data_IF_102878860660
#
_entry.id   IF_102878860660
#
_cell.length_a   1.000
_cell.length_b   1.000
_cell.length_c   1.000
_cell.angle_alpha   90.00
_cell.angle_beta   90.00
_cell.angle_gamma   90.00
#
_symmetry.space_group_name_H-M   'P 1'
#
loop_
_entity.id
_entity.type
_entity.pdbx_description
1 polymer ?
#
# COMPACT_ATOMS: atom_id res chain seq x y z
N UNK A 1 28.96 14.27 -68.01
CA UNK A 1 29.79 15.41 -67.58
C UNK A 1 30.25 13.95 -66.18
N UNK A 2 31.47 13.31 -66.37
CA UNK A 2 32.67 13.49 -66.46
C UNK A 2 33.22 13.71 -65.01
N UNK A 3 33.77 13.00 -63.91
CA UNK A 3 35.22 12.68 -64.24
C UNK A 3 35.70 11.38 -63.28
N UNK A 4 36.25 10.49 -63.07
CA UNK A 4 37.62 9.76 -62.68
C UNK A 4 37.41 9.56 -61.02
N UNK A 5 37.91 8.50 -60.35
CA UNK A 5 39.04 7.84 -60.07
C UNK A 5 39.64 8.23 -59.13
N UNK A 6 40.06 7.39 -58.09
CA UNK A 6 41.24 6.05 -58.38
C UNK A 6 41.11 4.74 -56.97
N UNK A 7 40.69 4.03 -57.66
CA UNK A 7 41.90 2.70 -56.86
C UNK A 7 43.10 2.43 -56.41
N UNK A 8 43.72 1.86 -56.05
CA UNK A 8 43.42 0.54 -55.61
C UNK A 8 44.32 -0.66 -54.26
N UNK A 9 43.72 -1.71 -54.49
CA UNK A 9 44.42 -2.60 -53.99
C UNK A 9 44.25 -3.20 -51.92
N UNK A 10 44.17 -3.97 -51.77
CA UNK A 10 44.75 -5.25 -52.18
C UNK A 10 43.94 -6.74 -50.95
N UNK A 11 43.68 -7.96 -52.38
CA UNK A 11 43.97 -9.04 -51.31
C UNK A 11 43.28 -9.84 -50.33
N UNK A 12 41.84 -10.13 -50.37
CA UNK A 12 41.73 -11.95 -50.87
C UNK A 12 42.33 -13.16 -49.72
N UNK A 13 41.34 -13.41 -49.04
CA UNK A 13 41.37 -14.64 -48.69
C UNK A 13 40.26 -15.56 -47.64
N UNK A 14 39.15 -15.78 -48.39
CA UNK A 14 38.96 -17.38 -48.33
C UNK A 14 38.35 -17.87 -46.99
N UNK A 15 37.42 -18.24 -46.41
CA UNK A 15 37.11 -19.80 -46.71
C UNK A 15 35.25 -19.57 -46.20
N UNK A 16 34.55 -19.92 -47.55
CA UNK A 16 33.03 -20.27 -46.98
C UNK A 16 32.97 -21.49 -47.55
N UNK A 17 32.99 -22.97 -46.81
CA UNK A 17 32.71 -24.39 -46.99
C UNK A 17 31.82 -24.67 -45.77
N UNK A 18 30.60 -25.10 -46.75
CA UNK A 18 29.53 -26.02 -46.63
C UNK A 18 29.88 -27.62 -46.34
N UNK A 19 29.78 -28.53 -45.50
CA UNK A 19 30.34 -29.95 -45.91
C UNK A 19 29.80 -31.05 -46.71
N UNK A 20 30.60 -31.59 -47.68
CA UNK A 20 30.48 -32.21 -48.34
C UNK A 20 30.00 -33.60 -48.38
N UNK A 21 29.05 -34.37 -48.64
CA UNK A 21 28.72 -35.59 -49.13
C UNK A 21 29.60 -36.08 -49.97
N UNK A 22 30.31 -37.42 -49.49
CA UNK A 22 31.12 -38.73 -49.79
C UNK A 22 29.81 -39.43 -51.19
N UNK A 23 30.37 -39.28 -52.64
CA UNK A 23 30.35 -39.47 -53.67
C UNK A 23 31.31 -40.87 -53.56
N UNK A 24 31.20 -42.05 -53.68
CA UNK A 24 31.72 -43.25 -53.45
C UNK A 24 32.10 -43.51 -55.18
N UNK A 25 33.78 -43.60 -55.32
CA UNK A 25 34.31 -44.27 -56.48
C UNK A 25 33.69 -45.89 -57.30
N UNK A 26 33.13 -45.75 -58.64
CA UNK A 26 32.91 -46.45 -59.30
C UNK A 26 34.40 -46.92 -60.11
N UNK A 27 34.80 -48.39 -58.97
CA UNK A 27 36.12 -49.17 -60.10
C UNK A 27 35.43 -50.25 -61.14
N UNK A 28 35.83 -49.94 -62.21
CA UNK A 28 35.47 -50.93 -63.58
C UNK A 28 36.17 -52.15 -62.87
N UNK A 29 34.89 -52.99 -63.79
CA UNK A 29 35.57 -54.52 -63.71
C UNK A 29 35.91 -55.12 -65.20
N UNK A 30 37.07 -55.70 -65.16
CA UNK A 30 38.01 -56.62 -66.20
C UNK A 30 37.36 -57.77 -66.66
N UNK A 31 37.13 -58.70 -67.67
CA UNK A 31 36.61 -59.81 -67.84
C UNK A 31 37.09 -61.04 -67.59
N UNK A 32 36.55 -61.91 -66.94
CA UNK A 32 37.21 -63.23 -66.56
C UNK A 32 37.55 -63.90 -67.63
N UNK A 33 38.24 -65.04 -67.14
CA UNK A 33 38.87 -66.30 -68.31
C UNK A 33 37.58 -67.05 -68.22
N UNK A 34 37.69 -68.03 -69.46
CA UNK A 34 36.62 -69.08 -69.57
C UNK A 34 36.86 -70.14 -68.32
N UNK A 35 38.65 -70.43 -67.35
CA UNK A 35 38.59 -71.26 -66.57
C UNK A 35 37.78 -71.13 -65.15
N UNK A 36 37.74 -69.74 -64.91
CA UNK A 36 36.58 -69.28 -63.79
C UNK A 36 35.47 -69.27 -63.66
N UNK A 37 34.76 -69.99 -64.48
CA UNK A 37 33.13 -70.14 -64.70
C UNK A 37 32.33 -71.19 -64.36
N UNK A 38 33.06 -72.20 -63.72
CA UNK A 38 32.65 -73.36 -63.71
C UNK A 38 33.38 -73.68 -61.63
N UNK A 39 33.67 -72.72 -60.42
CA UNK A 39 33.79 -73.25 -59.58
C UNK A 39 32.31 -72.18 -58.89
N UNK A 40 31.95 -73.89 -57.83
CA UNK A 40 30.27 -72.69 -57.43
C UNK A 40 30.88 -71.53 -56.71
N UNK A 41 30.06 -70.77 -56.92
CA UNK A 41 30.19 -69.28 -56.43
C UNK A 41 29.99 -69.55 -54.96
N UNK A 42 31.08 -68.87 -53.79
CA UNK A 42 30.83 -68.99 -52.23
C UNK A 42 29.82 -67.94 -52.56
N UNK A 43 28.67 -67.89 -51.36
CA UNK A 43 27.91 -67.66 -50.36
C UNK A 43 28.35 -66.01 -50.38
N UNK A 44 27.37 -64.95 -50.38
CA UNK A 44 28.01 -64.10 -49.74
C UNK A 44 28.20 -64.32 -48.73
N UNK A 45 29.12 -63.23 -47.83
CA UNK A 45 29.44 -63.53 -46.25
C UNK A 45 28.62 -62.63 -45.50
N UNK A 46 27.34 -63.13 -44.29
CA UNK A 46 26.32 -62.47 -43.76
C UNK A 46 27.19 -61.21 -43.60
N UNK A 47 26.39 -60.05 -43.71
CA UNK A 47 26.38 -58.81 -43.27
C UNK A 47 27.16 -59.22 -41.72
N UNK A 48 27.68 -58.11 -41.94
CA UNK A 48 28.82 -57.88 -40.29
C UNK A 48 27.15 -57.79 -38.96
N UNK A 49 27.10 -58.84 -38.28
CA UNK A 49 26.36 -57.91 -37.40
C UNK A 49 26.93 -56.54 -36.64
N UNK A 50 26.25 -55.37 -36.41
CA UNK A 50 26.53 -55.00 -36.13
C UNK A 50 26.85 -54.68 -34.45
N UNK A 51 28.03 -54.79 -33.87
CA UNK A 51 28.38 -54.96 -32.64
C UNK A 51 27.01 -54.38 -31.79
N UNK A 52 26.83 -54.71 -30.62
CA UNK A 52 25.45 -54.20 -30.66
C UNK A 52 26.41 -53.11 -28.99
N UNK A 53 25.75 -51.78 -30.11
CA UNK A 53 25.70 -50.43 -29.17
C UNK A 53 26.17 -50.76 -28.00
N UNK A 54 27.32 -50.43 -27.12
CA UNK A 54 27.89 -50.38 -26.13
C UNK A 54 26.51 -49.85 -24.96
N UNK A 55 25.45 -50.42 -24.22
CA UNK A 55 24.34 -50.15 -23.28
C UNK A 55 25.03 -48.57 -22.54
N UNK A 56 24.61 -47.42 -22.32
CA UNK A 56 25.26 -46.28 -21.85
C UNK A 56 25.03 -47.13 -20.29
N UNK A 57 25.93 -46.12 -19.70
CA UNK A 57 26.51 -47.01 -18.44
C UNK A 57 24.94 -46.35 -16.99
N UNK A 58 24.74 -47.54 -16.42
CA UNK A 58 23.72 -47.03 -15.58
C UNK A 58 23.44 -45.85 -14.90
N UNK A 59 24.61 -45.35 -15.16
CA UNK A 59 24.58 -43.76 -14.15
C UNK A 59 24.03 -42.44 -14.96
N UNK A 60 24.44 -42.98 -16.66
CA UNK A 60 23.87 -41.72 -17.99
C UNK A 60 22.28 -42.00 -17.80
N UNK A 61 21.70 -43.40 -17.63
CA UNK A 61 20.68 -43.60 -17.85
C UNK A 61 19.88 -42.58 -16.91
N UNK A 62 20.50 -42.98 -15.32
CA UNK A 62 19.68 -42.13 -14.64
C UNK A 62 19.61 -40.47 -14.56
N UNK A 63 21.20 -39.83 -14.92
CA UNK A 63 20.97 -38.82 -15.47
C UNK A 63 20.06 -38.20 -15.88
N UNK A 64 20.01 -38.68 -17.08
CA UNK A 64 18.81 -38.79 -18.27
C UNK A 64 16.99 -38.71 -17.94
N UNK A 65 17.12 -39.73 -16.92
CA UNK A 65 16.02 -39.93 -16.19
C UNK A 65 15.67 -38.50 -15.17
N UNK A 66 16.95 -37.74 -14.76
CA UNK A 66 16.81 -36.49 -13.76
C UNK A 66 16.67 -35.24 -14.52
N UNK A 67 17.17 -34.98 -15.93
CA UNK A 67 17.12 -34.26 -16.82
C UNK A 67 15.37 -34.03 -17.18
N UNK A 68 15.09 -35.03 -17.48
CA UNK A 68 13.99 -35.29 -18.06
C UNK A 68 12.66 -34.72 -17.03
N UNK A 69 12.93 -35.67 -15.89
CA UNK A 69 12.16 -35.13 -15.04
C UNK A 69 11.86 -33.23 -14.87
N UNK A 70 13.60 -33.22 -14.36
CA UNK A 70 13.36 -31.30 -13.72
C UNK A 70 12.52 -31.22 -15.22
N UNK A 71 13.22 -31.31 -16.89
CA UNK A 71 12.35 -30.68 -17.48
C UNK A 71 10.48 -30.69 -17.42
N UNK A 72 10.55 -31.98 -17.09
CA UNK A 72 8.98 -32.43 -17.03
C UNK A 72 8.66 -30.74 -15.75
N UNK A 73 9.34 -31.01 -14.56
CA UNK A 73 8.77 -30.41 -13.42
C UNK A 73 8.78 -28.68 -14.22
N UNK A 74 9.75 -28.20 -15.21
CA UNK A 74 10.07 -26.84 -15.43
C UNK A 74 8.84 -26.62 -16.12
N UNK A 75 8.56 -27.68 -17.40
CA UNK A 75 7.25 -26.82 -17.97
C UNK A 75 5.99 -27.07 -16.88
N UNK A 76 5.83 -27.78 -16.22
CA UNK A 76 4.34 -27.76 -15.46
C UNK A 76 4.39 -26.55 -14.73
N UNK A 77 5.43 -26.15 -14.46
CA UNK A 77 6.09 -24.74 -13.16
C UNK A 77 5.25 -23.86 -14.53
N UNK A 78 5.66 -23.88 -15.27
CA UNK A 78 5.56 -22.50 -16.15
C UNK A 78 3.99 -22.42 -16.40
N UNK A 79 3.96 -23.51 -16.71
CA UNK A 79 2.15 -23.76 -17.03
C UNK A 79 1.27 -23.52 -16.09
N UNK A 80 1.87 -23.83 -14.71
CA UNK A 80 1.00 -23.10 -13.46
C UNK A 80 0.85 -21.79 -13.25
N UNK A 81 2.01 -21.00 -13.70
CA UNK A 81 2.84 -19.80 -13.47
C UNK A 81 1.78 -19.03 -14.59
N UNK A 82 1.89 -19.21 -16.04
CA UNK A 82 1.17 -18.87 -16.90
C UNK A 82 -0.35 -19.16 -16.82
N UNK A 83 -1.13 -19.92 -15.82
CA UNK A 83 -2.41 -19.98 -15.85
C UNK A 83 -3.10 -18.98 -14.28
N UNK A 84 -2.02 -18.65 -13.35
CA UNK A 84 -2.18 -17.88 -12.03
C UNK A 84 -2.14 -16.43 -12.88
N UNK A 85 -1.29 -16.15 -13.59
CA UNK A 85 -0.98 -14.82 -13.95
C UNK A 85 -2.15 -14.74 -15.23
N UNK A 86 -2.84 -15.77 -15.85
CA UNK A 86 -4.33 -15.42 -16.80
C UNK A 86 -5.21 -15.19 -16.03
N UNK A 87 -5.27 -15.60 -14.60
CA UNK A 87 -6.40 -15.60 -13.62
C UNK A 87 -6.82 -14.73 -12.76
N UNK A 88 -5.25 -13.88 -12.48
CA UNK A 88 -4.99 -12.78 -11.91
C UNK A 88 -5.51 -11.46 -12.80
N UNK A 89 -5.41 -11.61 -13.95
CA UNK A 89 -6.22 -10.26 -14.53
C UNK A 89 -7.54 -10.97 -15.49
N UNK A 90 -7.89 -11.81 -14.80
CA UNK A 90 -9.42 -11.74 -15.36
C UNK A 90 -10.21 -10.92 -14.67
N UNK A 91 -11.94 -10.51 -15.21
CA UNK A 91 -12.62 -9.62 -14.55
C UNK A 91 -13.35 -10.71 -12.63
N UNK A 92 -12.95 -9.83 -11.89
CA UNK A 92 -13.50 -10.35 -11.12
C UNK A 92 -14.88 -10.74 -10.67
N UNK A 93 -15.45 -11.60 -9.62
CA UNK A 93 -16.59 -12.37 -9.35
C UNK A 93 -17.88 -10.83 -9.02
N UNK A 94 -17.33 -10.00 -8.09
CA UNK A 94 -18.06 -8.86 -8.23
C UNK A 94 -18.77 -8.03 -9.09
N UNK A 95 -20.04 -8.76 -9.01
CA UNK A 95 -21.47 -7.95 -9.86
C UNK A 95 -21.52 -6.83 -9.22
N UNK A 96 -21.33 -5.77 -8.26
CA UNK A 96 -21.33 -4.57 -7.95
C UNK A 96 -20.08 -4.10 -6.90
N UNK A 97 -20.44 -2.63 -6.99
CA UNK A 97 -19.38 -2.15 -6.06
C UNK A 97 -19.91 -2.65 -4.87
N UNK A 98 -18.41 -2.81 -3.66
CA UNK A 98 -18.85 -3.15 -2.44
C UNK A 98 -17.64 -2.75 -1.70
N UNK A 99 -18.28 -2.32 -0.23
CA UNK A 99 -16.97 -1.51 0.45
C UNK A 99 -16.57 -2.99 1.61
N UNK A 100 -14.95 -3.10 1.67
CA UNK A 100 -14.93 -3.95 2.75
C UNK A 100 -13.67 -3.37 3.62
N UNK A 101 -14.21 -3.74 4.93
CA UNK A 101 -13.14 -3.32 6.16
C UNK A 101 -12.34 -4.55 6.69
N UNK A 102 -10.76 -4.26 5.95
CA UNK A 102 -10.05 -5.11 6.80
C UNK A 102 -8.80 -4.50 7.96
N UNK A 103 -9.42 -5.07 8.86
CA UNK A 103 -8.84 -4.84 10.25
C UNK A 103 -7.44 -4.59 10.68
N UNK A 104 -7.20 -3.73 11.23
CA UNK A 104 -5.80 -3.70 11.88
C UNK A 104 -4.82 -4.73 12.41
N UNK A 105 -3.62 -5.18 11.54
CA UNK A 105 -3.29 -6.83 12.35
C UNK A 105 -3.53 -8.01 11.78
N UNK A 106 -4.66 -8.28 10.47
CA UNK A 106 -5.39 -9.07 9.99
C UNK A 106 -3.94 -9.57 9.08
N UNK A 107 -3.53 -10.87 9.16
CA UNK A 107 -2.85 -11.66 8.22
C UNK A 107 -2.98 -11.62 6.67
N UNK A 108 -1.93 -11.90 5.55
CA UNK A 108 -2.60 -11.94 4.34
C UNK A 108 -3.18 -13.22 4.23
N UNK A 109 -2.78 -14.32 4.96
CA UNK A 109 -3.83 -15.34 4.18
C UNK A 109 -5.83 -15.40 4.62
N UNK A 110 -5.32 -14.56 6.17
CA UNK A 110 -7.27 -13.64 6.72
C UNK A 110 -7.49 -13.40 5.88
N UNK A 111 -6.94 -12.06 5.02
CA UNK A 111 -7.67 -11.25 4.38
C UNK A 111 -8.13 -11.84 3.14
N UNK A 112 -6.91 -12.46 2.77
CA UNK A 112 -7.37 -12.79 1.12
C UNK A 112 -8.80 -13.88 1.35
N UNK A 113 -8.70 -14.82 2.67
CA UNK A 113 -10.07 -15.29 2.93
C UNK A 113 -11.33 -14.95 3.14
N UNK A 114 -11.04 -13.28 3.52
CA UNK A 114 -12.12 -12.07 3.68
C UNK A 114 -12.48 -12.14 2.45
N UNK A 115 -11.49 -11.73 1.60
CA UNK A 115 -12.11 -10.88 0.67
C UNK A 115 -12.60 -12.32 -0.66
N UNK A 116 -12.39 -13.42 -0.22
CA UNK A 116 -13.07 -14.56 -1.26
C UNK A 116 -14.59 -14.54 -0.58
N UNK A 117 -14.69 -15.01 0.57
CA UNK A 117 -15.86 -15.20 1.40
C UNK A 117 -17.25 -13.56 0.83
N UNK A 118 -16.44 -12.51 0.70
CA UNK A 118 -16.96 -11.41 0.31
C UNK A 118 -17.49 -11.07 -0.95
N UNK A 119 -16.67 -12.33 -1.70
CA UNK A 119 -17.15 -12.27 -3.09
C UNK A 119 -16.40 -11.23 -3.77
N UNK A 120 -15.15 -10.82 -3.10
CA UNK A 120 -14.09 -10.07 -4.11
C UNK A 120 -12.85 -10.31 -4.81
N UNK A 121 -12.45 -11.47 -4.38
CA UNK A 121 -11.33 -12.62 -5.04
C UNK A 121 -12.39 -14.16 -5.36
N UNK A 122 -12.02 -14.41 -6.97
CA UNK A 122 -12.87 -15.80 -7.10
C UNK A 122 -11.78 -16.80 -6.11
N UNK A 123 -10.48 -17.02 -5.92
CA UNK A 123 -10.04 -18.07 -5.12
C UNK A 123 -8.95 -17.31 -4.58
N UNK A 124 -8.89 -17.98 -2.97
CA UNK A 124 -8.00 -17.32 -2.54
C UNK A 124 -6.48 -17.74 -2.69
N UNK A 125 -5.92 -19.11 -3.26
CA UNK A 125 -5.06 -19.13 -3.27
C UNK A 125 -4.00 -19.03 -4.71
N UNK A 126 -4.85 -18.46 -5.70
CA UNK A 126 -4.45 -17.24 -6.46
C UNK A 126 -4.28 -16.15 -5.89
N UNK A 127 -4.92 -15.72 -5.15
CA UNK A 127 -4.50 -14.45 -4.80
C UNK A 127 -3.23 -13.77 -4.15
N UNK A 128 -3.21 -15.32 -3.32
CA UNK A 128 -1.77 -15.69 -2.41
C UNK A 128 -0.48 -15.65 -2.66
N UNK A 129 -0.91 -16.64 -4.31
CA UNK A 129 0.24 -17.03 -5.09
C UNK A 129 0.93 -15.90 -5.72
N UNK A 130 -0.13 -15.09 -6.08
CA UNK A 130 -0.03 -13.56 -6.48
C UNK A 130 0.75 -12.82 -6.10
N UNK A 131 0.45 -12.58 -4.51
CA UNK A 131 1.06 -11.69 -3.36
C UNK A 131 2.34 -11.90 -3.49
N UNK A 132 3.09 -13.41 -3.38
CA UNK A 132 4.12 -13.70 -3.46
C UNK A 132 5.18 -13.33 -4.46
N UNK A 133 4.31 -13.70 -5.90
CA UNK A 133 4.82 -12.66 -6.97
C UNK A 133 5.44 -11.76 -7.01
N UNK A 134 4.20 -10.56 -6.41
CA UNK A 134 4.12 -9.30 -6.61
C UNK A 134 4.84 -8.73 -5.74
N UNK A 135 5.24 -9.49 -4.25
CA UNK A 135 6.20 -9.14 -3.61
C UNK A 135 7.69 -9.55 -4.05
N UNK A 136 7.93 -10.01 -4.63
CA UNK A 136 9.26 -10.69 -5.19
C UNK A 136 9.40 -9.64 -6.46
N UNK A 137 8.53 -9.50 -7.30
CA UNK A 137 8.99 -8.48 -8.70
C UNK A 137 8.89 -6.85 -8.12
N UNK A 138 8.11 -6.01 -7.30
CA UNK A 138 7.87 -5.38 -6.91
C UNK A 138 8.79 -4.62 -5.93
N UNK A 139 9.14 -5.17 -4.85
CA UNK A 139 9.79 -4.88 -3.61
C UNK A 139 8.64 -4.50 -2.67
N UNK A 140 8.64 -4.79 -1.53
CA UNK A 140 8.42 -4.29 -0.26
C UNK A 140 6.74 -3.65 -0.04
N UNK A 141 5.57 -4.29 -0.69
CA UNK A 141 4.11 -3.53 -0.52
C UNK A 141 3.69 -4.81 0.70
N UNK A 142 3.25 -4.03 1.92
CA UNK A 142 2.19 -4.85 2.63
C UNK A 142 0.72 -4.47 2.33
N UNK A 143 0.53 -5.51 2.49
CA UNK A 143 -1.18 -5.32 2.31
C UNK A 143 -1.79 -4.10 3.81
N UNK A 144 -2.10 -3.18 3.19
CA UNK A 144 -2.68 -1.78 4.38
C UNK A 144 -4.00 -2.40 5.13
N UNK A 145 -4.56 -2.06 6.14
CA UNK A 145 -5.63 -2.13 6.81
C UNK A 145 -6.80 -0.67 6.11
N UNK A 146 -7.43 -1.26 6.35
CA UNK A 146 -9.03 0.46 5.99
C UNK A 146 -9.72 -0.34 5.74
N UNK A 147 -10.67 0.86 5.29
CA UNK A 147 -11.86 0.29 4.09
C UNK A 147 -11.59 0.67 3.33
N UNK A 148 -12.15 -0.51 2.35
CA UNK A 148 -11.87 -0.68 0.76
C UNK A 148 -13.21 -0.26 0.13
N UNK A 149 -13.08 0.19 -1.46
CA UNK A 149 -14.22 0.04 -2.22
C UNK A 149 -13.58 -0.97 -3.23
N UNK A 150 -14.22 -1.65 -4.09
CA UNK A 150 -13.97 -2.80 -4.61
C UNK A 150 -14.70 -2.23 -5.68
N UNK A 151 -14.54 -1.81 -6.91
CA UNK A 151 -15.64 -1.71 -8.28
C UNK A 151 -15.78 -3.06 -8.49
N UNK A 152 -17.15 -3.04 -9.16
CA UNK A 152 -17.82 -3.98 -9.85
C UNK A 152 -16.34 -4.76 -10.64
N UNK A 153 -16.34 -6.09 -10.98
CA UNK A 153 -15.64 -6.68 -11.74
C UNK A 153 -13.96 -6.40 -11.81
N UNK A 154 -13.69 -5.92 -10.53
CA UNK A 154 -12.61 -5.50 -9.98
C UNK A 154 -11.49 -6.83 -10.33
N UNK A 155 -10.41 -6.73 -11.11
CA UNK A 155 -9.44 -7.84 -11.12
C UNK A 155 -8.44 -7.90 -9.87
N UNK A 156 -7.93 -9.61 -9.49
CA UNK A 156 -7.37 -9.04 -8.22
C UNK A 156 -6.25 -8.64 -8.26
N UNK A 157 -5.68 -8.40 -9.54
CA UNK A 157 -4.62 -7.19 -9.52
C UNK A 157 -5.37 -6.24 -8.89
N UNK A 158 -6.32 -5.57 -8.91
CA UNK A 158 -6.60 -4.24 -9.01
C UNK A 158 -7.03 -4.14 -7.53
N UNK A 159 -7.81 -5.19 -6.79
CA UNK A 159 -7.56 -5.46 -5.51
C UNK A 159 -6.42 -5.58 -4.50
N UNK A 160 -5.50 -5.75 -5.19
CA UNK A 160 -3.70 -5.95 -4.18
C UNK A 160 -3.36 -4.22 -4.53
N UNK A 161 -3.45 -4.17 -5.94
CA UNK A 161 -3.27 -2.83 -6.02
C UNK A 161 -3.78 -1.89 -4.98
N UNK A 162 -5.00 -1.54 -4.94
CA UNK A 162 -5.86 -1.03 -3.59
C UNK A 162 -5.17 -1.13 -2.48
N UNK A 163 -5.25 -2.63 -2.22
CA UNK A 163 -4.71 -3.01 -0.46
C UNK A 163 -3.58 -2.90 -0.51
N UNK A 164 -2.15 -2.28 -1.41
CA UNK A 164 -0.93 -2.05 -1.61
C UNK A 164 -0.60 -0.67 -1.40
N UNK A 165 -1.29 0.26 -2.38
CA UNK A 165 -1.01 1.49 -2.61
C UNK A 165 -2.30 1.80 -1.16
N UNK A 166 -3.28 1.45 -0.53
CA UNK A 166 -3.62 1.70 0.46
C UNK A 166 -4.47 2.59 0.58
N UNK A 167 -5.61 3.11 -1.18
CA UNK A 167 -6.73 3.94 -1.02
C UNK A 167 -8.22 3.53 -0.72
N UNK A 168 -7.59 3.47 0.76
CA UNK A 168 -8.66 3.56 1.98
C UNK A 168 -9.99 4.79 1.80
N UNK A 169 -10.70 4.23 2.13
CA UNK A 169 -12.09 5.45 2.27
C UNK A 169 -11.62 5.36 3.80
N UNK A 170 -11.50 7.10 3.72
CA UNK A 170 -11.21 8.06 5.09
C UNK A 170 -12.44 9.29 5.19
N UNK A 171 -12.92 8.92 6.68
CA UNK A 171 -13.61 9.98 7.15
C UNK A 171 -12.93 11.03 7.55
N UNK A 172 -14.21 11.82 7.81
CA UNK A 172 -13.44 12.93 8.42
C UNK A 172 -15.02 14.03 9.87
N UNK A 173 -13.90 14.26 10.71
CA UNK A 173 -14.87 14.81 11.78
C UNK A 173 -14.28 15.99 11.99
N UNK A 174 -15.13 17.30 12.21
CA UNK A 174 -14.42 18.58 12.15
C UNK A 174 -15.40 19.14 13.51
N UNK A 175 -13.95 19.76 14.14
CA UNK A 175 -14.15 20.24 15.76
C UNK A 175 -13.87 21.17 15.43
N UNK A 176 -14.96 22.60 15.83
CA UNK A 176 -14.62 24.02 15.59
C UNK A 176 -13.97 24.21 17.04
N UNK A 177 -13.39 25.98 16.23
CA UNK A 177 -12.97 26.63 18.11
C UNK A 177 -14.11 26.94 19.20
N UNK A 178 -13.24 26.62 20.11
CA UNK A 178 -14.56 27.38 21.33
C UNK A 178 -15.11 26.52 21.85
N UNK A 179 -14.99 25.39 20.98
CA UNK A 179 -15.45 24.00 22.02
C UNK A 179 -14.93 23.68 23.43
N UNK A 180 -15.94 23.04 24.32
CA UNK A 180 -15.14 22.19 25.34
C UNK A 180 -14.37 20.88 25.08
N UNK A 181 -13.95 20.75 26.17
CA UNK A 181 -13.34 18.92 25.78
C UNK A 181 -14.72 18.05 25.91
N UNK A 182 -15.72 18.35 26.82
CA UNK A 182 -16.71 17.45 27.15
C UNK A 182 -17.88 17.94 25.98
N UNK A 183 -17.78 18.96 25.27
CA UNK A 183 -18.63 19.02 23.99
C UNK A 183 -17.86 18.38 22.59
N UNK A 184 -16.21 18.23 22.93
CA UNK A 184 -15.78 17.50 21.35
C UNK A 184 -16.18 15.89 22.03
N UNK A 185 -16.27 15.53 23.23
CA UNK A 185 -16.07 14.31 23.61
C UNK A 185 -17.67 13.67 23.28
N UNK A 186 -18.37 14.39 23.44
CA UNK A 186 -19.80 14.10 23.18
C UNK A 186 -20.15 14.15 21.66
N UNK A 187 -19.30 14.74 21.06
CA UNK A 187 -19.59 15.13 19.11
C UNK A 187 -18.92 13.70 18.99
N UNK A 188 -17.52 13.46 19.41
CA UNK A 188 -17.16 12.35 18.69
C UNK A 188 -17.96 10.55 19.02
N UNK A 189 -18.45 10.85 20.63
CA UNK A 189 -19.24 9.66 21.32
C UNK A 189 -20.47 9.36 19.67
N UNK A 190 -20.96 10.47 19.57
CA UNK A 190 -22.00 10.51 19.10
C UNK A 190 -22.17 10.30 17.38
N UNK A 191 -20.85 10.45 17.06
CA UNK A 191 -20.50 10.29 15.50
C UNK A 191 -20.36 8.71 15.20
N UNK A 192 -21.72 8.33 13.85
CA UNK A 192 -21.72 6.97 13.93
C UNK A 192 -20.82 6.26 13.10
N UNK A 193 -19.53 6.66 12.44
CA UNK A 193 -18.74 6.03 12.18
C UNK A 193 -17.21 5.49 13.05
N UNK A 194 -17.48 6.24 13.94
CA UNK A 194 -16.79 6.01 15.17
C UNK A 194 -17.09 5.04 16.04
N UNK A 195 -16.08 4.13 16.98
CA UNK A 195 -15.91 3.03 17.58
C UNK A 195 -15.00 3.60 18.90
N UNK A 196 -15.32 2.59 19.65
CA UNK A 196 -14.31 2.46 20.66
C UNK A 196 -14.75 3.41 22.05
N UNK A 197 -14.86 3.63 23.34
CA UNK A 197 -15.11 4.07 24.22
C UNK A 197 -14.13 5.40 24.41
N UNK A 198 -14.56 6.71 25.08
CA UNK A 198 -13.21 7.16 25.72
C UNK A 198 -13.30 6.85 27.33
N UNK A 199 -12.62 6.85 27.25
CA UNK A 199 -12.42 6.47 29.14
C UNK A 199 -12.10 7.29 29.97
N UNK A 200 -11.40 8.73 29.77
CA UNK A 200 -11.74 9.82 30.40
C UNK A 200 -11.90 10.85 29.83
N UNK A 201 -12.94 12.15 30.15
CA UNK A 201 -12.35 13.42 29.44
C UNK A 201 -11.15 14.42 29.65
N UNK A 202 -10.58 14.29 27.98
CA UNK A 202 -9.31 15.57 28.44
C UNK A 202 -9.55 16.66 29.20
N UNK A 203 -8.06 17.01 29.68
CA UNK A 203 -8.59 18.55 30.27
C UNK A 203 -8.77 19.78 29.44
N UNK A 204 -8.93 20.15 29.87
CA UNK A 204 -9.83 21.68 28.92
C UNK A 204 -8.31 22.33 28.26
N UNK A 205 -8.66 22.53 27.16
CA UNK A 205 -8.00 23.08 26.18
C UNK A 205 -6.13 22.37 25.56
N UNK A 206 -6.58 21.10 26.34
CA UNK A 206 -5.79 20.14 25.91
C UNK A 206 -5.77 19.41 24.08
N UNK A 207 -7.17 19.97 23.64
CA UNK A 207 -7.08 19.39 22.14
C UNK A 207 -7.49 20.47 21.66
N UNK A 208 -6.47 20.21 20.53
CA UNK A 208 -6.60 20.92 19.58
C UNK A 208 -7.73 21.26 18.28
N UNK A 209 -8.55 22.07 18.52
CA UNK A 209 -9.86 21.85 17.12
C UNK A 209 -9.29 22.37 15.97
N UNK A 210 -9.86 21.09 14.97
CA UNK A 210 -9.47 20.80 13.42
C UNK A 210 -10.52 20.42 12.91
N UNK A 211 -9.92 19.56 11.80
CA UNK A 211 -10.50 18.65 10.64
C UNK A 211 -9.69 17.39 11.01
N UNK A 212 -10.29 16.57 11.26
CA UNK A 212 -9.68 15.10 11.90
C UNK A 212 -10.16 14.20 10.80
N UNK A 213 -9.17 13.27 9.86
CA UNK A 213 -9.12 12.14 9.20
C UNK A 213 -9.20 10.98 9.42
N UNK A 214 -10.18 10.04 9.76
CA UNK A 214 -9.86 8.61 10.42
C UNK A 214 -10.68 7.24 9.42
N UNK A 215 -10.14 6.65 9.46
CA UNK A 215 -10.67 5.57 9.18
C UNK A 215 -11.23 4.37 9.70
N UNK A 216 -12.09 3.88 8.97
CA UNK A 216 -12.73 2.48 10.05
C UNK A 216 -12.69 1.59 11.27
N UNK A 217 -10.91 2.12 10.71
CA UNK A 217 -10.31 1.07 12.28
C UNK A 217 -9.68 2.24 13.14
N UNK A 218 -9.75 3.40 12.89
CA UNK A 218 -9.40 4.37 14.16
C UNK A 218 -10.78 4.57 15.17
N UNK A 219 -9.83 4.23 16.59
CA UNK A 219 -10.74 4.44 17.44
C UNK A 219 -11.35 6.53 17.58
N UNK A 220 -12.12 6.46 18.78
CA UNK A 220 -12.16 7.47 19.17
C UNK A 220 -11.03 8.07 20.34
N UNK A 221 -10.29 7.33 20.83
CA UNK A 221 -9.69 7.23 21.51
C UNK A 221 -8.04 7.70 20.83
N UNK A 222 -7.59 7.48 19.51
CA UNK A 222 -6.84 7.47 18.48
C UNK A 222 -7.29 8.91 18.05
N UNK A 223 -8.76 9.39 17.88
CA UNK A 223 -8.54 10.67 17.91
C UNK A 223 -7.89 11.46 18.57
N UNK A 224 -8.75 11.75 20.04
CA UNK A 224 -8.28 12.20 20.92
C UNK A 224 -6.51 12.25 20.92
N UNK A 225 -6.04 11.43 21.32
CA UNK A 225 -4.68 11.26 21.07
C UNK A 225 -4.06 12.47 20.21
N UNK A 226 -4.85 11.95 18.65
CA UNK A 226 -4.07 13.00 17.57
C UNK A 226 -4.21 14.29 18.38
N UNK A 227 -5.26 14.98 18.74
CA UNK A 227 -5.86 16.26 19.07
C UNK A 227 -4.79 16.48 19.94
N UNK A 228 -4.69 15.70 21.19
CA UNK A 228 -3.61 15.85 21.89
C UNK A 228 -2.14 16.22 21.52
N UNK A 229 -1.56 15.46 20.37
CA UNK A 229 -0.54 15.76 20.26
C UNK A 229 -0.47 16.83 19.33
N UNK A 230 -1.43 16.95 18.45
CA UNK A 230 -1.28 18.36 17.27
C UNK A 230 -1.46 19.21 18.69
N UNK A 231 -2.04 19.85 19.65
CA UNK A 231 -2.63 20.76 20.51
C UNK A 231 -0.99 21.15 21.10
N UNK A 232 -0.40 20.25 21.67
CA UNK A 232 1.17 19.76 22.50
C UNK A 232 2.16 20.95 20.96
N UNK A 233 2.27 20.18 20.12
CA UNK A 233 2.60 20.48 18.98
C UNK A 233 2.53 22.00 18.57
N UNK A 234 1.18 22.84 18.41
CA UNK A 234 1.17 24.21 18.30
C UNK A 234 1.00 24.68 18.75
N UNK A 235 0.64 24.65 20.25
CA UNK A 235 1.12 25.19 21.03
C UNK A 235 2.73 25.91 21.58
N UNK A 236 3.64 24.79 21.52
CA UNK A 236 4.69 24.88 21.47
C UNK A 236 5.50 26.11 20.42
N UNK A 237 5.06 25.65 19.16
CA UNK A 237 5.67 26.59 18.45
C UNK A 237 5.15 27.95 18.54
N UNK A 238 3.71 27.89 18.66
CA UNK A 238 2.99 29.42 18.56
C UNK A 238 3.83 30.31 20.06
N UNK A 239 4.09 28.89 20.79
CA UNK A 239 4.97 29.94 22.39
C UNK A 239 6.53 30.69 21.55
N UNK A 240 7.05 29.65 21.34
CA UNK A 240 8.31 29.94 20.30
C UNK A 240 8.55 31.23 19.48
N UNK A 241 7.11 31.49 18.55
CA UNK A 241 6.97 32.56 17.88
C UNK A 241 6.50 34.19 18.72
N UNK A 242 6.29 34.23 19.71
CA UNK A 242 5.11 35.12 20.93
C UNK A 242 5.84 36.23 20.74
N UNK A 243 5.37 36.93 21.14
CA UNK A 243 5.88 38.95 21.76
C UNK A 243 6.20 38.57 22.83
N UNK A 244 7.71 39.16 22.99
CA UNK A 244 8.26 39.79 24.38
C UNK A 244 7.40 40.16 25.50
N UNK A 245 6.91 40.92 24.98
CA UNK A 245 6.01 41.81 25.73
C UNK A 245 4.60 41.42 26.40
N UNK A 246 4.39 39.89 26.06
CA UNK A 246 3.12 39.66 26.56
C UNK A 246 3.15 39.38 27.93
N UNK A 247 1.87 39.94 28.70
CA UNK A 247 1.20 39.50 30.01
C UNK A 247 1.47 38.10 30.66
N UNK A 248 1.31 37.39 30.02
CA UNK A 248 1.13 35.73 30.55
C UNK A 248 2.82 35.33 30.53
N UNK A 249 2.95 34.67 31.23
CA UNK A 249 4.39 33.77 31.88
C UNK A 249 4.54 32.69 30.93
N UNK A 250 3.66 31.71 31.43
CA UNK A 250 3.46 30.26 30.73
C UNK A 250 2.84 30.16 29.14
N UNK A 251 2.96 29.12 28.43
CA UNK A 251 2.39 28.82 27.16
C UNK A 251 0.39 28.50 28.01
N UNK A 252 0.66 27.44 29.19
CA UNK A 252 -0.44 27.46 29.61
C UNK A 252 -1.85 28.87 29.98
N UNK A 253 -1.05 29.73 30.81
CA UNK A 253 -1.84 31.24 30.58
C UNK A 253 -2.14 31.48 29.44
N UNK A 254 -1.27 31.34 28.32
CA UNK A 254 -1.75 31.97 27.25
C UNK A 254 -2.76 31.28 26.70
N UNK A 255 -3.05 29.76 26.57
CA UNK A 255 -4.08 29.45 26.09
C UNK A 255 -5.51 29.55 27.25
N UNK A 256 -5.43 29.60 28.05
CA UNK A 256 -6.40 30.31 29.03
C UNK A 256 -6.70 31.59 28.25
N UNK A 257 -5.77 32.45 28.41
CA UNK A 257 -6.19 33.95 27.33
C UNK A 257 -6.73 33.79 26.49
N UNK A 258 -6.33 33.48 25.57
CA UNK A 258 -6.54 32.83 24.25
C UNK A 258 -8.10 32.08 24.20
N UNK A 259 -8.78 31.37 25.00
CA UNK A 259 -9.71 31.07 25.34
C UNK A 259 -10.76 31.69 26.02
N UNK A 260 -10.61 32.46 26.86
CA UNK A 260 -11.41 33.76 26.86
C UNK A 260 -11.72 34.90 25.66
N UNK A 261 -10.69 35.08 24.78
CA UNK A 261 -10.71 35.92 24.10
C UNK A 261 -11.74 35.46 22.84
N UNK A 262 -11.63 33.80 22.55
CA UNK A 262 -12.12 32.95 21.77
C UNK A 262 -13.90 33.10 22.36
N UNK A 263 -14.13 33.07 23.19
CA UNK A 263 -15.66 33.12 23.48
C UNK A 263 -16.17 34.58 23.95
N UNK A 264 -14.95 35.39 24.06
CA UNK A 264 -15.63 36.96 23.93
C UNK A 264 -15.86 37.63 22.35
N UNK A 265 -15.47 36.95 21.24
CA UNK A 265 -16.01 37.40 20.37
C UNK A 265 -16.22 36.05 19.02
N UNK A 266 -16.93 35.70 18.39
CA UNK A 266 -17.10 34.94 17.01
C UNK A 266 -16.24 35.49 15.65
N UNK A 267 -16.07 37.37 15.77
CA UNK A 267 -15.07 37.77 15.00
C UNK A 267 -14.08 37.80 14.86
N UNK A 268 -13.48 37.52 13.68
CA UNK A 268 -11.72 36.98 14.05
C UNK A 268 -10.77 38.65 14.09
N UNK A 269 -11.48 39.16 13.18
CA UNK A 269 -10.81 40.43 13.47
C UNK A 269 -10.90 41.34 14.58
N UNK A 270 -11.94 41.22 15.35
CA UNK A 270 -12.08 41.65 16.82
C UNK A 270 -10.89 41.01 17.85
N UNK A 271 -10.76 39.98 17.89
CA UNK A 271 -10.05 39.24 18.59
C UNK A 271 -8.55 39.42 18.87
N UNK A 272 -7.52 40.48 18.06
CA UNK A 272 -6.71 40.98 18.81
C UNK A 272 -6.80 42.67 19.25
N UNK A 273 -7.84 43.33 19.15
CA UNK A 273 -8.45 44.19 20.08
C UNK A 273 -9.40 43.61 21.22
N UNK A 274 -9.74 42.77 21.42
CA UNK A 274 -10.15 42.59 22.94
C UNK A 274 -9.15 41.61 23.53
N UNK A 275 -8.04 40.97 22.89
CA UNK A 275 -7.14 40.34 23.34
C UNK A 275 -6.39 41.68 24.31
N UNK A 276 -5.76 42.60 23.22
CA UNK A 276 -5.11 43.70 24.04
C UNK A 276 -5.63 44.63 25.30
N UNK A 277 -7.20 44.56 25.07
CA UNK A 277 -8.10 44.79 26.72
C UNK A 277 -7.61 43.95 27.86
N UNK A 278 -7.65 42.76 27.49
CA UNK A 278 -7.17 41.87 28.58
C UNK A 278 -6.01 42.03 29.14
N UNK A 279 -4.74 42.09 28.06
CA UNK A 279 -3.38 42.65 28.50
C UNK A 279 -3.31 43.60 29.63
N UNK A 280 -3.88 44.86 28.87
CA UNK A 280 -4.05 45.53 29.43
C UNK A 280 -4.60 46.11 30.87
N UNK A 281 -5.96 45.16 31.46
CA UNK A 281 -6.02 44.57 32.44
C UNK A 281 -5.17 44.23 33.49
N UNK A 282 -4.50 42.85 33.03
CA UNK A 282 -3.64 42.20 33.55
C UNK A 282 -2.46 42.56 34.28
N UNK A 283 -2.06 43.98 33.25
CA UNK A 283 -0.74 44.58 33.39
C UNK A 283 -1.05 45.59 34.42
N UNK A 284 -2.47 46.41 34.77
CA UNK A 284 -2.96 46.91 35.83
C UNK A 284 -3.30 46.18 37.06
N UNK A 285 -3.41 45.14 37.28
CA UNK A 285 -3.93 43.96 38.60
C UNK A 285 -5.54 43.92 38.41
N UNK A 286 -6.31 44.50 37.43
CA UNK A 286 -7.46 44.45 37.63
C UNK A 286 -8.13 43.36 37.15
N UNK A 287 -9.49 42.91 37.50
CA UNK A 287 -10.10 41.34 37.02
C UNK A 287 -10.73 41.85 35.73
N UNK A 288 -10.60 40.51 35.09
CA UNK A 288 -10.77 40.44 33.72
C UNK A 288 -12.46 40.90 33.64
N UNK A 289 -12.97 40.10 34.47
CA UNK A 289 -14.56 40.97 34.36
C UNK A 289 -14.80 40.17 32.65
N UNK A 290 -15.18 39.01 32.48
CA UNK A 290 -15.51 38.29 30.95
C UNK A 290 -16.68 37.42 31.37
N UNK A 291 -17.56 37.87 31.19
CA UNK A 291 -19.02 36.47 31.07
C UNK A 291 -18.74 35.35 30.76
N UNK A 292 -17.96 34.88 29.92
CA UNK A 292 -17.58 33.43 29.46
C UNK A 292 -17.26 32.81 31.07
N UNK A 293 -16.63 33.37 31.56
CA UNK A 293 -15.71 32.75 32.46
C UNK A 293 -16.55 32.90 33.52
N UNK A 294 -17.51 33.45 33.76
CA UNK A 294 -18.73 33.30 34.62
C UNK A 294 -19.52 31.83 34.23
N UNK A 295 -20.01 31.87 33.31
CA UNK A 295 -20.80 30.75 32.27
C UNK A 295 -20.17 29.42 32.71
N UNK A 296 -18.59 29.74 32.30
CA UNK A 296 -17.92 28.44 32.40
C UNK A 296 -17.96 27.91 34.11
N UNK A 297 -17.85 28.52 35.26
CA UNK A 297 -17.48 28.34 36.44
C UNK A 297 -19.12 27.48 36.79
N UNK A 298 -20.16 28.20 36.44
CA UNK A 298 -21.54 27.90 36.62
C UNK A 298 -21.77 26.25 36.08
N UNK A 299 -21.60 25.90 34.55
CA UNK A 299 -21.60 24.70 34.15
C UNK A 299 -20.50 23.77 33.53
N UNK A 300 -19.47 24.44 34.20
CA UNK A 300 -18.23 23.61 34.44
C UNK A 300 -18.29 22.92 32.82
N UNK A 301 -18.27 23.63 31.48
CA UNK A 301 -18.37 23.52 30.32
C UNK A 301 -19.16 22.17 29.58
N UNK A 302 -20.24 21.93 30.52
CA UNK A 302 -21.18 20.69 30.06
C UNK A 302 -22.77 21.16 29.13
N UNK A 303 -23.07 22.53 29.94
CA UNK A 303 -24.21 23.40 28.68
C UNK A 303 -23.74 24.87 28.24
N UNK A 304 -24.59 24.88 27.39
CA UNK A 304 -24.77 26.70 27.05
C UNK A 304 -25.93 26.86 27.78
N UNK A 305 -25.78 27.82 28.77
CA UNK A 305 -26.85 28.65 29.09
C UNK A 305 -27.35 29.06 27.78
N UNK A 306 -28.77 28.91 28.19
CA UNK A 306 -29.97 29.52 27.27
C UNK A 306 -30.54 30.55 27.68
N UNK A 307 -30.31 31.25 29.02
CA UNK A 307 -31.21 32.13 29.77
C UNK A 307 -29.60 33.11 30.01
N UNK A 308 -30.40 34.52 30.51
CA UNK A 308 -29.20 35.59 31.03
C UNK A 308 -28.22 34.66 32.21
N UNK A 309 -27.48 35.49 32.69
CA UNK A 309 -27.22 34.85 34.20
C UNK A 309 -27.56 36.15 35.44
N UNK A 310 -28.38 35.25 36.13
CA UNK A 310 -28.93 36.11 37.58
C UNK A 310 -27.76 36.12 38.23
N UNK A 311 -27.99 37.57 39.08
CA UNK A 311 -27.37 37.92 40.03
C UNK A 311 -26.90 37.42 41.20
N UNK A 312 -27.92 36.45 41.62
CA UNK A 312 -27.89 35.60 42.75
C UNK A 312 -27.39 34.28 42.77
N UNK A 313 -26.97 33.65 40.90
CA UNK A 313 -26.25 32.64 40.63
C UNK A 313 -24.57 32.78 40.72
N UNK A 314 -24.03 34.07 40.41
CA UNK A 314 -22.79 34.80 40.83
C UNK A 314 -22.43 34.79 42.43
N UNK A 315 -23.30 34.98 42.94
CA UNK A 315 -23.14 35.73 44.52
C UNK A 315 -22.64 34.14 45.61
N UNK A 316 -22.99 33.26 44.66
CA UNK A 316 -23.00 31.87 45.35
C UNK A 316 -21.58 31.22 45.50
N UNK A 317 -20.98 31.74 44.76
CA UNK A 317 -19.32 31.57 44.38
C UNK A 317 -18.79 32.34 45.57
#
# INVERSE_FOLDING_TARGET
MSLTRDLPSTANDNDERLPAGAAGRQLAVLPRSPAEALEPTRPPDPPERDEPEPDPHPFLRMLDGLVTFFFLLACLLVGVFYWVKVQFDQPGPLATSTVVVIPRGEGVGAIAERLQRDGVIADRRVFMTSILYFMYLKGQGSLKAGEYEFRKYATMRQVLDTLVEGKSIEHKVTLAEGLTSFQIVAKLMAHPELHGEIAQIPPEGSLLPDTYRFGRNDTRQDIIERMQAAQAKFLAKVWETRDEGIVVTTPQEALILASIVEKETGRADERPLIASVFQNRLRKNMRLQSDPTIIYGLVGGKAVLDHPIQQDEVDRE
#
